data_IF_663450432437
#
_entry.id   IF_663450432437
#
_cell.length_a   1.000
_cell.length_b   1.000
_cell.length_c   1.000
_cell.angle_alpha   90.00
_cell.angle_beta   90.00
_cell.angle_gamma   90.00
#
_symmetry.space_group_name_H-M   'P 1'
#
loop_
_entity.id
_entity.type
_entity.pdbx_description
1 polymer ?
#
# COMPACT_ATOMS: atom_id res chain seq x y z
N UNK A 1 21.78 42.86 -16.82
CA UNK A 1 22.32 43.48 -15.14
C UNK A 1 21.15 42.30 -14.84
N UNK A 2 20.79 41.44 -14.12
CA UNK A 2 20.19 40.98 -13.01
C UNK A 2 20.69 39.80 -11.89
N UNK A 3 21.52 39.45 -11.62
CA UNK A 3 21.67 38.58 -10.58
C UNK A 3 20.72 39.08 -9.63
N UNK A 4 19.92 37.88 -9.33
CA UNK A 4 18.95 37.48 -7.71
C UNK A 4 18.87 36.60 -7.82
N UNK A 5 20.68 35.90 -7.14
CA UNK A 5 20.22 35.92 -5.11
C UNK A 5 19.86 34.50 -4.89
N UNK A 6 21.10 33.66 -4.89
CA UNK A 6 21.05 32.28 -4.32
C UNK A 6 20.81 32.60 -2.74
N UNK A 7 20.14 33.45 -2.30
CA UNK A 7 20.41 33.63 -1.09
C UNK A 7 19.09 33.25 -0.31
N UNK A 8 17.77 32.98 -0.84
CA UNK A 8 16.83 32.65 -0.46
C UNK A 8 16.40 31.25 -0.63
N UNK A 9 17.11 30.60 -1.10
CA UNK A 9 17.22 29.00 -0.68
C UNK A 9 18.33 28.40 0.54
N UNK A 10 19.20 29.35 1.43
CA UNK A 10 20.18 28.92 2.47
C UNK A 10 18.90 29.19 3.62
N UNK A 11 18.03 29.91 3.68
CA UNK A 11 17.05 30.40 4.83
C UNK A 11 16.40 29.25 5.11
N UNK A 12 16.08 28.91 4.10
CA UNK A 12 14.84 27.73 4.62
C UNK A 12 15.44 26.20 4.89
N UNK A 13 17.12 25.76 4.99
CA UNK A 13 17.49 24.96 5.33
C UNK A 13 17.83 24.60 6.76
N UNK A 14 17.97 26.37 7.13
CA UNK A 14 18.52 26.06 8.68
C UNK A 14 16.74 26.38 10.17
N UNK A 15 16.08 26.30 9.13
CA UNK A 15 14.67 26.62 10.31
C UNK A 15 14.32 25.10 10.20
N UNK A 16 14.87 23.83 9.48
CA UNK A 16 14.48 22.84 9.86
C UNK A 16 15.35 22.33 10.94
N UNK A 17 16.18 22.59 11.24
CA UNK A 17 17.55 21.91 12.16
C UNK A 17 16.44 22.94 13.80
N UNK A 18 15.96 23.66 13.98
CA UNK A 18 15.73 23.97 15.33
C UNK A 18 14.68 23.13 16.13
N UNK A 19 14.04 22.70 15.62
CA UNK A 19 12.68 21.74 15.91
C UNK A 19 12.76 20.48 16.18
N UNK A 20 13.63 20.09 16.79
CA UNK A 20 14.75 18.55 17.52
C UNK A 20 15.02 19.17 18.51
N UNK A 21 14.62 19.88 19.33
CA UNK A 21 15.52 20.05 20.75
C UNK A 21 14.10 20.84 21.51
N UNK A 22 13.61 20.57 22.19
CA UNK A 22 12.45 20.70 23.27
C UNK A 22 11.79 19.54 23.94
N UNK A 23 12.02 19.06 25.03
CA UNK A 23 11.16 17.93 25.71
C UNK A 23 11.66 16.61 26.68
N UNK A 24 13.11 16.99 27.30
CA UNK A 24 13.20 15.65 28.58
C UNK A 24 13.07 17.04 29.53
N UNK A 25 12.04 15.99 30.22
CA UNK A 25 11.92 15.80 31.56
C UNK A 25 11.01 14.80 31.89
N UNK A 26 11.12 13.86 33.02
CA UNK A 26 10.56 12.73 33.65
C UNK A 26 9.68 12.68 34.08
N UNK A 27 8.86 11.19 33.97
CA UNK A 27 8.56 10.63 35.06
C UNK A 27 8.57 8.79 34.84
N UNK A 28 9.02 7.78 35.58
CA UNK A 28 9.55 6.57 35.69
C UNK A 28 7.91 6.07 35.33
N UNK A 29 7.43 5.41 34.59
CA UNK A 29 6.36 4.12 34.41
C UNK A 29 6.68 3.57 32.80
N UNK A 30 8.10 2.88 32.49
CA UNK A 30 7.79 2.53 31.43
C UNK A 30 8.63 0.55 31.83
N UNK A 31 8.05 -0.57 31.75
CA UNK A 31 7.81 -1.39 32.03
C UNK A 31 6.88 -2.60 31.05
N UNK A 32 5.80 -1.82 30.68
CA UNK A 32 4.96 -2.43 30.04
C UNK A 32 4.73 -2.24 28.58
N UNK A 33 5.06 -1.24 27.84
CA UNK A 33 4.44 -0.74 26.16
C UNK A 33 5.42 -1.24 25.72
N UNK A 34 6.86 -0.99 25.69
CA UNK A 34 8.10 -1.77 24.53
C UNK A 34 8.00 -2.61 24.20
N UNK A 35 7.58 -4.29 25.55
CA UNK A 35 6.94 -5.41 24.70
C UNK A 35 5.83 -5.92 23.93
N UNK A 36 4.80 -4.76 24.27
CA UNK A 36 3.74 -4.77 23.32
C UNK A 36 3.89 -4.54 22.48
N UNK A 37 4.49 -3.66 21.97
CA UNK A 37 4.96 -2.25 20.32
C UNK A 37 5.69 -3.65 19.78
N UNK A 38 6.79 -4.06 20.36
CA UNK A 38 7.66 -5.27 19.75
C UNK A 38 7.01 -6.50 19.10
N UNK A 39 6.01 -7.29 20.04
CA UNK A 39 5.24 -8.23 20.18
C UNK A 39 4.42 -8.05 18.70
N UNK A 40 3.61 -6.27 18.60
CA UNK A 40 2.50 -6.23 17.79
C UNK A 40 3.33 -6.31 16.19
N UNK A 41 4.54 -5.77 16.17
CA UNK A 41 5.33 -5.18 14.77
C UNK A 41 5.92 -6.62 14.83
N UNK A 42 5.88 -7.69 15.46
CA UNK A 42 6.78 -9.07 15.49
C UNK A 42 5.01 -9.86 14.27
N UNK A 43 4.36 -9.57 15.55
CA UNK A 43 2.59 -10.15 14.93
C UNK A 43 2.73 -9.75 13.34
N UNK A 44 2.72 -8.72 13.05
CA UNK A 44 2.64 -7.77 11.84
C UNK A 44 3.26 -8.57 10.94
N UNK A 45 4.56 -9.01 11.22
CA UNK A 45 5.99 -8.84 10.42
C UNK A 45 5.45 -10.87 9.66
N UNK A 46 4.97 -11.50 10.90
CA UNK A 46 4.02 -12.89 10.31
C UNK A 46 3.33 -12.80 9.92
N UNK A 47 2.12 -12.17 10.10
CA UNK A 47 1.48 -12.24 8.58
C UNK A 47 1.62 -11.86 7.55
N UNK A 48 2.43 -10.90 7.15
CA UNK A 48 2.55 -10.75 6.08
C UNK A 48 3.90 -11.21 5.21
N UNK A 49 4.87 -12.56 6.49
CA UNK A 49 5.77 -13.50 5.59
C UNK A 49 6.49 -12.86 5.95
N UNK A 50 7.26 -11.97 6.61
CA UNK A 50 8.33 -11.15 6.31
C UNK A 50 9.78 -11.49 7.52
N UNK A 51 9.29 -12.97 8.19
CA UNK A 51 10.00 -13.47 8.63
C UNK A 51 10.62 -14.96 8.52
N UNK A 52 11.85 -15.10 8.26
CA UNK A 52 12.31 -15.82 7.73
C UNK A 52 12.54 -17.24 8.23
N UNK A 53 12.19 -18.15 7.34
CA UNK A 53 12.01 -19.43 7.70
C UNK A 53 10.47 -20.26 8.11
N UNK A 54 9.71 -19.08 8.47
CA UNK A 54 8.43 -19.46 8.80
C UNK A 54 7.06 -19.80 7.54
N UNK A 55 7.29 -19.94 6.61
CA UNK A 55 6.43 -20.04 5.61
C UNK A 55 7.40 -20.50 4.20
N UNK A 56 7.27 -21.13 3.65
CA UNK A 56 7.47 -22.10 2.31
C UNK A 56 7.61 -21.63 1.10
N UNK A 57 5.91 -20.91 0.72
CA UNK A 57 5.52 -20.97 -0.29
C UNK A 57 4.41 -19.11 -0.12
N UNK A 58 3.54 -19.00 0.77
CA UNK A 58 2.54 -18.45 0.87
C UNK A 58 2.41 -17.62 2.32
N UNK A 59 2.03 -16.87 2.89
CA UNK A 59 2.03 -15.94 4.03
C UNK A 59 0.24 -15.77 4.13
N UNK A 60 0.35 -15.36 5.75
CA UNK A 60 -1.54 -15.16 5.62
C UNK A 60 -1.85 -13.94 4.81
N UNK A 61 -1.19 -13.00 5.09
CA UNK A 61 -1.56 -11.76 3.85
C UNK A 61 -1.43 -12.13 2.35
N UNK A 62 -1.11 -12.93 2.03
CA UNK A 62 -1.48 -13.71 0.24
C UNK A 62 -2.75 -14.37 0.21
N UNK A 63 -3.29 -13.95 1.22
CA UNK A 63 -5.59 -14.83 0.81
C UNK A 63 -6.17 -13.80 1.90
N UNK A 64 -5.28 -13.49 2.89
CA UNK A 64 -5.74 -12.26 3.41
C UNK A 64 -5.77 -11.13 4.21
N UNK A 65 -6.59 -10.19 3.01
CA UNK A 65 -5.78 -9.19 2.53
C UNK A 65 -6.17 -8.34 3.69
N UNK A 66 -4.87 -7.21 4.21
CA UNK A 66 -5.55 -6.20 4.98
C UNK A 66 -5.48 -4.58 4.77
N UNK A 67 -6.30 -4.88 3.65
CA UNK A 67 -6.42 -3.56 2.27
C UNK A 67 -7.82 -3.32 1.77
N UNK A 68 -9.03 -2.74 1.43
CA UNK A 68 -10.23 -2.89 1.02
C UNK A 68 -9.63 -3.18 -0.62
N UNK A 69 -9.91 -4.11 -0.70
CA UNK A 69 -9.91 -4.74 -2.44
C UNK A 69 -11.44 -4.67 -3.04
N UNK A 70 -11.52 -4.30 -4.13
CA UNK A 70 -12.64 -3.78 -5.14
C UNK A 70 -12.82 -5.48 -5.55
N UNK A 71 -12.20 -6.80 -5.47
CA UNK A 71 -12.29 -7.55 -6.67
C UNK A 71 -12.85 -8.72 -5.08
N UNK A 72 -13.59 -9.64 -6.40
CA UNK A 72 -14.30 -11.07 -5.15
C UNK A 72 -12.56 -11.76 -4.61
N UNK A 73 -12.87 -11.71 -3.10
CA UNK A 73 -11.77 -12.73 -2.62
C UNK A 73 -12.92 -14.19 -1.62
N UNK A 74 -12.70 -15.22 -1.95
CA UNK A 74 -13.57 -16.02 -1.15
C UNK A 74 -12.73 -16.31 -0.34
N UNK A 75 -11.66 -15.85 0.53
CA UNK A 75 -11.24 -16.32 1.70
C UNK A 75 -11.51 -15.05 2.65
N UNK A 76 -11.53 -14.57 3.70
CA UNK A 76 -12.63 -13.88 4.60
C UNK A 76 -10.93 -12.51 4.63
N UNK A 77 -10.81 -11.23 4.58
CA UNK A 77 -10.25 -10.61 4.93
C UNK A 77 -9.92 -10.54 6.18
N UNK A 78 -8.44 -10.13 6.55
CA UNK A 78 -7.82 -10.14 8.08
C UNK A 78 -8.71 -9.24 8.98
N UNK A 79 -9.25 -8.17 8.61
CA UNK A 79 -10.43 -8.01 9.93
C UNK A 79 -11.33 -8.64 10.20
N UNK A 80 -12.08 -9.19 8.82
CA UNK A 80 -13.29 -10.35 8.86
C UNK A 80 -12.64 -11.37 10.49
N UNK A 81 -11.27 -11.94 9.96
CA UNK A 81 -10.55 -12.94 10.86
C UNK A 81 -10.25 -12.39 11.78
N UNK A 82 -10.09 -11.23 12.07
CA UNK A 82 -9.43 -10.30 13.89
C UNK A 82 -11.00 -10.35 14.43
N UNK A 83 -12.10 -9.63 13.81
CA UNK A 83 -13.22 -10.04 14.41
C UNK A 83 -13.87 -11.26 14.90
N UNK A 84 -14.08 -12.08 14.20
CA UNK A 84 -14.45 -13.56 14.59
C UNK A 84 -13.49 -14.11 15.57
N UNK A 85 -12.64 -13.64 15.84
CA UNK A 85 -11.90 -14.57 17.05
C UNK A 85 -11.16 -13.68 17.88
N UNK A 86 -11.96 -12.21 18.16
CA UNK A 86 -11.42 -11.09 19.13
C UNK A 86 -11.96 -12.07 20.66
N UNK A 87 -12.90 -12.36 20.57
CA UNK A 87 -13.56 -12.62 21.71
C UNK A 87 -12.97 -14.07 21.86
N UNK A 88 -12.46 -15.20 21.21
CA UNK A 88 -12.16 -16.95 21.07
C UNK A 88 -10.69 -16.69 22.04
N UNK A 89 -10.70 -18.01 22.47
CA UNK A 89 -9.46 -18.19 23.05
C UNK A 89 -8.45 -17.93 22.27
N UNK A 90 -7.14 -17.63 22.83
CA UNK A 90 -5.73 -18.66 22.35
C UNK A 90 -5.84 -19.57 21.64
N UNK A 91 -6.24 -20.72 22.38
CA UNK A 91 -6.57 -22.04 21.89
C UNK A 91 -7.24 -22.29 20.97
N UNK A 92 -8.37 -21.86 20.88
CA UNK A 92 -8.96 -21.65 19.52
C UNK A 92 -8.92 -21.19 18.21
N UNK A 93 -7.96 -20.09 18.25
CA UNK A 93 -7.21 -19.29 17.65
C UNK A 93 -6.10 -20.18 16.90
N UNK A 94 -5.51 -20.77 17.91
CA UNK A 94 -4.31 -21.77 17.45
C UNK A 94 -4.33 -22.65 16.70
N UNK A 95 -5.86 -23.60 17.43
CA UNK A 95 -6.35 -24.87 16.46
C UNK A 95 -6.52 -24.17 14.73
N UNK A 96 -7.43 -22.99 14.77
CA UNK A 96 -7.77 -22.69 13.58
C UNK A 96 -6.35 -22.25 12.73
N UNK A 97 -5.42 -21.77 13.03
CA UNK A 97 -4.38 -21.88 12.21
C UNK A 97 -3.01 -23.04 11.93
N UNK A 98 -3.46 -23.73 13.10
CA UNK A 98 -2.32 -24.85 13.22
C UNK A 98 -2.90 -26.10 13.11
N UNK A 99 -4.46 -26.15 12.85
CA UNK A 99 -4.86 -27.30 12.48
C UNK A 99 -6.58 -27.29 12.00
N UNK A 100 -6.28 -26.46 10.55
CA UNK A 100 -7.63 -26.01 9.99
C UNK A 100 -8.17 -27.16 9.25
N UNK A 101 -9.87 -26.92 9.84
CA UNK A 101 -10.44 -27.84 9.13
C UNK A 101 -10.90 -28.33 8.30
N UNK A 102 -11.25 -27.33 7.41
CA UNK A 102 -11.05 -27.59 6.16
C UNK A 102 -9.96 -28.25 5.02
N UNK A 103 -10.09 -28.90 3.91
CA UNK A 103 -9.05 -29.49 3.10
C UNK A 103 -8.34 -28.39 2.68
N UNK A 104 -8.83 -27.42 2.17
CA UNK A 104 -8.29 -26.28 1.49
C UNK A 104 -7.30 -25.43 2.31
N UNK A 105 -7.77 -25.28 3.57
CA UNK A 105 -6.58 -24.59 4.90
C UNK A 105 -5.68 -25.49 5.14
N UNK A 106 -6.01 -26.87 5.20
CA UNK A 106 -4.97 -27.72 6.03
C UNK A 106 -3.87 -27.76 4.57
N UNK A 107 -4.22 -27.76 3.28
CA UNK A 107 -3.06 -27.66 2.36
C UNK A 107 -2.02 -26.51 2.19
N UNK A 108 -2.73 -25.43 2.44
CA UNK A 108 -2.20 -24.29 2.49
C UNK A 108 -1.32 -24.00 3.97
N UNK A 109 -1.86 -24.65 4.80
CA UNK A 109 -1.18 -24.18 6.11
C UNK A 109 -0.27 -25.28 6.66
N UNK A 110 0.12 -26.52 5.80
CA UNK A 110 1.44 -27.37 5.63
C UNK A 110 2.74 -26.40 5.19
N UNK A 111 2.62 -25.78 4.65
CA UNK A 111 4.14 -24.64 4.65
C UNK A 111 4.32 -24.33 5.34
N UNK A 112 3.51 -23.96 6.53
CA UNK A 112 3.86 -23.07 7.73
C UNK A 112 4.51 -24.00 8.92
N UNK A 113 5.57 -23.50 9.32
CA UNK A 113 6.61 -23.21 10.25
C UNK A 113 6.36 -22.86 11.53
N UNK A 114 5.27 -22.27 11.99
CA UNK A 114 4.78 -21.36 13.22
C UNK A 114 5.01 -22.36 13.94
N UNK A 115 5.59 -21.96 15.39
CA UNK A 115 4.89 -22.30 16.95
C UNK A 115 3.59 -21.70 17.45
N UNK A 116 3.75 -22.10 18.80
CA UNK A 116 2.32 -21.75 19.30
C UNK A 116 2.40 -19.92 19.71
N UNK A 117 3.82 -19.30 19.98
CA UNK A 117 4.13 -18.06 20.71
C UNK A 117 4.30 -17.85 19.16
N UNK A 118 4.67 -17.77 17.40
CA UNK A 118 4.48 -17.28 16.28
C UNK A 118 2.69 -16.93 16.27
N UNK A 119 2.11 -18.25 16.81
CA UNK A 119 0.34 -17.38 16.18
C UNK A 119 -0.13 -16.59 17.28
N UNK A 120 0.58 -16.59 18.35
CA UNK A 120 0.17 -15.71 19.79
C UNK A 120 0.44 -14.34 19.20
N UNK A 121 1.88 -14.32 18.50
CA UNK A 121 1.72 -12.84 18.08
C UNK A 121 1.05 -12.19 16.58
N UNK A 122 1.01 -13.32 16.19
CA UNK A 122 -0.13 -13.11 14.66
C UNK A 122 -1.75 -12.89 15.30
N UNK A 123 -2.08 -13.43 16.49
CA UNK A 123 -2.98 -12.93 17.25
C UNK A 123 -3.64 -11.06 18.32
N UNK A 124 -2.02 -10.99 18.41
CA UNK A 124 -2.10 -9.68 19.07
C UNK A 124 -1.89 -8.71 17.99
N UNK A 125 -1.17 -9.21 16.66
CA UNK A 125 -1.28 -8.53 15.54
C UNK A 125 -3.21 -7.90 15.15
N UNK A 126 -3.72 -9.19 15.00
CA UNK A 126 -4.99 -9.00 14.99
C UNK A 126 -6.20 -8.34 15.07
N UNK A 127 -5.97 -8.75 16.71
CA UNK A 127 -6.48 -8.27 17.91
C UNK A 127 -6.61 -6.42 17.97
N UNK A 128 -4.94 -6.02 17.82
CA UNK A 128 -4.77 -4.83 17.36
C UNK A 128 -5.56 -4.13 15.92
N UNK A 129 -5.37 -4.80 15.03
CA UNK A 129 -5.84 -5.06 13.64
C UNK A 129 -7.30 -4.56 13.75
N UNK A 130 -7.92 -4.90 14.28
CA UNK A 130 -9.46 -5.22 14.30
C UNK A 130 -10.47 -3.58 14.84
N UNK A 131 -9.37 -2.99 15.45
CA UNK A 131 -9.61 -1.33 16.00
C UNK A 131 -9.12 -0.81 14.66
N UNK A 132 -8.47 -0.65 13.80
CA UNK A 132 -7.82 0.05 12.73
C UNK A 132 -9.12 -0.19 11.62
N UNK A 133 -9.00 -1.22 11.39
CA UNK A 133 -9.80 -2.00 10.72
C UNK A 133 -8.91 -2.10 8.63
N UNK A 134 -10.14 -2.21 8.24
CA UNK A 134 -8.96 -2.47 6.23
C UNK A 134 -8.14 -0.91 5.89
N UNK A 135 -7.13 -0.86 5.70
CA UNK A 135 -6.60 0.36 5.17
C UNK A 135 -7.17 0.29 3.96
N UNK A 136 -7.82 1.77 3.44
CA UNK A 136 -8.24 2.14 2.31
C UNK A 136 -7.15 2.14 0.86
N UNK A 137 -7.29 1.72 0.07
CA UNK A 137 -6.23 1.41 -1.46
C UNK A 137 -6.29 3.24 -2.13
N UNK A 138 -5.12 3.60 -1.59
CA UNK A 138 -5.20 5.39 -2.32
C UNK A 138 -5.08 4.98 -3.73
N UNK A 139 -5.93 6.39 -4.67
CA UNK A 139 -5.89 6.38 -6.12
C UNK A 139 -4.34 6.41 -6.36
N UNK A 140 -3.61 5.69 -7.39
CA UNK A 140 -2.30 6.24 -7.74
C UNK A 140 -2.61 7.60 -8.76
N UNK A 141 -2.58 8.56 -7.61
CA UNK A 141 -2.82 9.75 -8.02
C UNK A 141 -1.54 10.26 -9.60
N UNK A 142 -0.30 9.58 -9.37
CA UNK A 142 0.59 10.14 -10.59
C UNK A 142 -0.10 9.30 -11.56
N UNK A 143 -0.87 8.52 -11.82
CA UNK A 143 -1.52 8.10 -13.28
C UNK A 143 -2.18 8.93 -13.54
N UNK A 144 -3.29 9.54 -12.61
CA UNK A 144 -4.19 10.43 -13.34
C UNK A 144 -3.67 11.73 -13.32
N UNK A 145 -2.35 12.50 -12.94
CA UNK A 145 -2.08 13.40 -13.01
C UNK A 145 -1.11 13.89 -14.78
N UNK A 146 -0.43 12.23 -15.03
CA UNK A 146 0.43 12.18 -16.24
C UNK A 146 -0.55 12.41 -17.23
N UNK A 147 -1.90 11.21 -17.11
CA UNK A 147 -2.87 11.51 -18.08
C UNK A 147 -3.17 12.49 -18.32
N UNK A 148 -4.18 13.76 -17.73
CA UNK A 148 -4.28 15.00 -17.65
C UNK A 148 -3.48 16.13 -18.40
N UNK A 149 -1.95 15.92 -18.06
CA UNK A 149 -0.71 16.31 -18.64
C UNK A 149 -0.59 15.73 -19.45
N UNK A 150 -0.66 14.96 -20.17
CA UNK A 150 -0.61 14.21 -21.73
C UNK A 150 -1.82 14.85 -22.69
N UNK A 151 -2.56 14.97 -21.84
CA UNK A 151 -3.91 15.67 -22.45
C UNK A 151 -3.81 17.11 -22.96
N UNK A 152 -3.32 17.70 -22.13
CA UNK A 152 -3.13 18.99 -22.11
C UNK A 152 -2.12 18.80 -23.43
N UNK A 153 -0.92 18.66 -23.15
CA UNK A 153 -0.05 18.65 -24.52
C UNK A 153 -0.66 18.10 -25.72
N UNK A 154 -1.25 16.84 -26.09
CA UNK A 154 -2.65 16.70 -26.93
C UNK A 154 -3.44 17.90 -27.48
N UNK A 155 -4.03 18.47 -26.49
CA UNK A 155 -4.56 19.57 -26.73
C UNK A 155 -3.63 20.92 -27.68
N UNK A 156 -2.72 21.37 -26.66
CA UNK A 156 -1.87 22.03 -27.23
C UNK A 156 -1.26 22.01 -28.68
N UNK A 157 -0.55 20.91 -29.08
CA UNK A 157 -0.19 19.99 -30.52
C UNK A 157 -1.54 20.62 -31.52
N UNK A 158 -2.97 20.13 -31.10
CA UNK A 158 -4.01 19.60 -31.95
C UNK A 158 -4.18 21.70 -32.31
N UNK A 159 -3.92 22.28 -31.55
CA UNK A 159 -4.35 23.75 -31.59
C UNK A 159 -3.17 24.42 -32.40
N UNK A 160 -1.96 23.94 -32.47
CA UNK A 160 -0.55 24.52 -33.01
C UNK A 160 -0.86 24.25 -34.82
N UNK A 161 -1.32 22.79 -34.62
CA UNK A 161 -1.71 22.34 -35.93
C UNK A 161 -2.53 22.89 -36.66
N UNK A 162 -3.75 23.14 -36.08
CA UNK A 162 -4.89 23.70 -36.60
C UNK A 162 -4.82 24.67 -37.11
N UNK A 163 -4.52 26.19 -35.89
CA UNK A 163 -4.83 27.04 -35.54
C UNK A 163 -3.78 27.85 -35.63
N UNK A 164 -2.73 28.05 -35.01
CA UNK A 164 -2.14 29.14 -34.55
C UNK A 164 -1.02 28.42 -35.42
N UNK A 165 -0.20 27.32 -35.47
CA UNK A 165 0.65 27.38 -36.95
C UNK A 165 1.45 27.87 -36.67
N UNK A 166 2.70 27.73 -35.32
CA UNK A 166 3.76 28.88 -34.98
C UNK A 166 4.93 28.12 -34.91
N UNK A 167 4.59 26.11 -35.14
CA UNK A 167 5.31 25.62 -35.35
C UNK A 167 6.19 25.32 -37.21
N UNK A 168 7.41 25.55 -37.51
CA UNK A 168 7.65 25.37 -38.48
C UNK A 168 7.68 23.99 -38.87
N UNK A 169 8.40 22.91 -38.12
CA UNK A 169 8.84 21.87 -37.85
C UNK A 169 7.54 20.40 -37.59
N UNK A 170 6.53 20.64 -38.49
CA UNK A 170 5.64 19.86 -37.86
C UNK A 170 5.70 18.19 -38.00
N UNK A 171 6.51 17.90 -38.63
CA UNK A 171 7.02 16.38 -38.02
C UNK A 171 7.21 16.31 -36.58
N UNK A 172 7.62 16.84 -35.92
CA UNK A 172 8.30 17.24 -34.67
C UNK A 172 7.39 16.92 -33.94
N UNK A 173 5.58 17.88 -34.25
CA UNK A 173 4.36 18.19 -33.20
C UNK A 173 3.68 16.61 -33.77
N UNK A 174 3.70 15.93 -35.07
CA UNK A 174 3.48 14.65 -35.28
C UNK A 174 3.93 13.29 -34.26
N UNK A 175 5.34 13.58 -34.21
CA UNK A 175 5.74 12.81 -33.32
C UNK A 175 5.52 12.37 -31.63
N UNK A 176 5.50 13.84 -31.45
CA UNK A 176 4.85 14.04 -30.01
C UNK A 176 3.55 13.74 -29.67
N UNK A 177 2.67 13.98 -31.08
CA UNK A 177 1.40 13.64 -30.71
C UNK A 177 1.48 12.06 -30.87
N UNK A 178 1.64 11.36 -31.44
CA UNK A 178 2.05 9.91 -31.38
C UNK A 178 2.23 9.38 -30.28
N UNK A 179 3.49 10.04 -29.40
CA UNK A 179 3.58 9.08 -28.12
C UNK A 179 3.15 9.59 -27.46
N UNK A 180 2.21 10.44 -27.48
CA UNK A 180 1.43 11.45 -26.36
C UNK A 180 0.33 10.21 -26.30
N UNK A 181 -0.47 10.02 -27.22
CA UNK A 181 -1.13 9.47 -28.07
C UNK A 181 -1.77 7.98 -27.49
N UNK A 182 0.22 7.41 -27.88
CA UNK A 182 0.07 6.04 -27.37
C UNK A 182 -0.02 5.87 -26.20
N UNK A 183 0.95 6.38 -25.36
CA UNK A 183 0.61 6.55 -23.98
C UNK A 183 -0.55 6.88 -23.11
N UNK A 184 -1.53 7.45 -23.68
CA UNK A 184 -2.90 7.61 -23.04
C UNK A 184 -3.52 6.43 -23.15
N UNK A 185 -3.37 6.08 -24.57
CA UNK A 185 -4.12 4.35 -25.00
C UNK A 185 -4.19 3.88 -23.74
N UNK A 186 -2.45 3.65 -23.46
CA UNK A 186 -1.99 2.85 -22.44
C UNK A 186 -2.50 2.50 -21.17
N UNK A 187 -2.34 4.19 -20.51
CA UNK A 187 -2.95 4.27 -19.01
C UNK A 187 -4.23 4.54 -19.59
N UNK A 188 -4.90 4.16 -20.63
CA UNK A 188 -7.02 3.94 -20.37
C UNK A 188 -6.87 2.56 -20.53
N UNK A 189 -5.91 1.58 -21.45
CA UNK A 189 -5.92 0.27 -21.45
C UNK A 189 -5.73 -0.27 -19.58
N UNK A 190 -5.00 0.01 -19.01
CA UNK A 190 -4.46 -0.53 -18.12
C UNK A 190 -5.60 0.25 -16.90
N UNK A 191 -5.99 0.75 -17.28
CA UNK A 191 -7.47 1.36 -16.26
C UNK A 191 -8.17 0.56 -16.18
N UNK A 192 -9.17 0.67 -17.47
CA UNK A 192 -10.09 -0.26 -18.05
C UNK A 192 -9.79 -1.69 -18.16
N UNK A 193 -8.81 -1.87 -17.93
CA UNK A 193 -8.16 -3.65 -17.51
C UNK A 193 -8.51 -4.05 -15.94
N UNK A 194 -7.86 -2.51 -15.29
CA UNK A 194 -7.78 -3.03 -14.06
C UNK A 194 -9.42 -2.98 -13.29
N UNK A 195 -10.11 -2.16 -14.26
CA UNK A 195 -11.53 -2.07 -13.85
C UNK A 195 -12.46 -3.19 -14.08
N UNK A 196 -12.13 -3.41 -15.38
CA UNK A 196 -12.94 -4.98 -15.96
C UNK A 196 -12.60 -6.08 -15.32
N UNK A 197 -11.35 -6.35 -14.43
CA UNK A 197 -11.15 -7.18 -13.69
C UNK A 197 -11.79 -7.36 -12.19
N UNK A 198 -13.30 -5.91 -12.25
CA UNK A 198 -13.64 -5.95 -10.65
C UNK A 198 -14.78 -6.83 -11.15
N UNK A 199 -15.78 -7.31 -10.47
CA UNK A 199 -17.16 -8.04 -10.57
C UNK A 199 -17.73 -6.95 -10.57
N UNK A 200 -18.68 -6.47 -11.13
CA UNK A 200 -19.78 -5.08 -11.52
C UNK A 200 -19.12 -4.20 -12.23
N UNK A 201 -18.40 -4.12 -12.82
CA UNK A 201 -18.26 -3.80 -14.20
C UNK A 201 -17.47 -3.92 -15.69
#
# INVERSE_FOLDING_TARGET
MRRISNLSFSLIFLLSITLTASGADGTEEEHDSHSSVEGLMRGERLFYGLIDGKFESKACADCHNTVEIDTFNWNPNAWEIAHQYKERSLQEFTKAVLNPSSKTMSTMHQTFNLDVGDVELIKLFLDDFEEHGLSKRKPVINKIFLFILLGVVLTWVILDIFFLKRVKRRYILGIIFLVALAWQVKLLYDAGTSLGRQENY
#
